data_IF_525685243512
#
_entry.id   IF_525685243512
#
_cell.length_a   1.000
_cell.length_b   1.000
_cell.length_c   1.000
_cell.angle_alpha   90.00
_cell.angle_beta   90.00
_cell.angle_gamma   90.00
#
_symmetry.space_group_name_H-M   'P 1'
#
loop_
_entity.id
_entity.type
_entity.pdbx_description
1 polymer ?
#
# COMPACT_ATOMS: atom_id res chain seq x y z
N UNK A 1 19.13 -33.04 -24.56
CA UNK A 1 20.89 -32.92 -24.07
C UNK A 1 20.30 -30.96 -24.11
N UNK A 2 19.65 -30.91 -22.92
CA UNK A 2 20.06 -30.07 -21.63
C UNK A 2 18.95 -30.08 -20.32
N UNK A 3 18.68 -30.89 -19.55
CA UNK A 3 17.78 -30.96 -18.43
C UNK A 3 17.76 -29.34 -17.62
N UNK A 4 16.93 -29.02 -17.44
CA UNK A 4 16.66 -27.56 -16.69
C UNK A 4 16.02 -28.25 -15.42
N UNK A 5 16.87 -27.84 -13.85
CA UNK A 5 16.45 -28.42 -12.82
C UNK A 5 15.45 -27.67 -12.15
N UNK A 6 14.51 -27.94 -11.82
CA UNK A 6 13.44 -27.28 -11.39
C UNK A 6 13.62 -27.13 -9.62
N UNK A 7 13.92 -25.63 -9.30
CA UNK A 7 14.56 -25.41 -7.76
C UNK A 7 13.38 -25.22 -7.30
N UNK A 8 12.66 -26.11 -6.47
CA UNK A 8 12.06 -26.19 -5.34
C UNK A 8 12.22 -25.51 -3.86
N UNK A 9 11.49 -24.30 -4.14
CA UNK A 9 11.29 -23.40 -2.84
C UNK A 9 11.38 -24.39 -1.34
N UNK A 10 12.11 -24.96 -0.69
CA UNK A 10 11.72 -24.98 0.46
C UNK A 10 12.01 -23.99 1.89
N UNK A 11 10.89 -23.46 2.32
CA UNK A 11 10.95 -22.58 3.50
C UNK A 11 12.11 -23.36 4.48
N UNK A 12 13.18 -22.40 4.99
CA UNK A 12 13.64 -22.63 6.46
C UNK A 12 13.39 -21.71 7.89
N UNK A 13 12.24 -22.42 8.41
CA UNK A 13 12.15 -21.75 9.36
C UNK A 13 13.13 -22.28 10.62
N UNK A 14 13.77 -20.88 11.26
CA UNK A 14 14.84 -21.14 12.05
C UNK A 14 14.03 -20.37 13.31
N UNK A 15 14.03 -22.05 14.07
CA UNK A 15 13.48 -21.63 15.67
C UNK A 15 14.82 -21.77 16.40
N UNK A 16 15.63 -20.73 16.74
CA UNK A 16 16.39 -20.41 17.79
C UNK A 16 16.33 -20.45 18.77
N UNK A 17 16.08 -21.73 19.59
CA UNK A 17 16.42 -21.73 21.57
C UNK A 17 17.54 -21.73 21.74
N UNK A 18 18.05 -20.41 22.79
CA UNK A 18 19.15 -20.24 23.42
C UNK A 18 18.86 -19.62 25.07
N UNK A 19 18.51 -20.34 25.63
CA UNK A 19 19.43 -20.13 26.90
C UNK A 19 19.64 -19.65 27.96
N UNK A 20 18.70 -19.76 29.09
CA UNK A 20 19.20 -18.79 30.04
C UNK A 20 20.21 -18.58 30.39
N UNK A 21 21.00 -17.80 31.07
CA UNK A 21 21.99 -17.86 32.04
C UNK A 21 21.50 -16.43 33.50
N UNK A 22 21.21 -16.58 34.39
CA UNK A 22 20.75 -15.89 35.41
C UNK A 22 22.20 -15.50 36.17
N UNK A 23 22.16 -13.91 36.68
CA UNK A 23 23.03 -13.73 37.54
C UNK A 23 22.19 -12.33 38.59
N UNK A 24 22.17 -12.56 39.71
CA UNK A 24 22.05 -12.04 40.93
C UNK A 24 22.57 -10.38 40.80
N UNK A 25 22.36 -9.59 41.75
CA UNK A 25 22.10 -9.89 43.41
C UNK A 25 21.18 -8.92 43.81
N UNK A 26 20.50 -9.52 45.15
CA UNK A 26 20.05 -8.54 46.55
C UNK A 26 20.67 -7.63 46.58
N UNK A 27 20.02 -6.11 46.87
CA UNK A 27 20.56 -5.48 48.19
C UNK A 27 19.19 -4.58 49.15
N UNK A 28 19.58 -4.59 50.50
CA UNK A 28 18.13 -4.78 51.30
C UNK A 28 18.82 -3.12 51.46
N UNK A 29 17.83 -2.18 52.03
CA UNK A 29 17.89 -1.36 52.76
C UNK A 29 16.27 -1.04 53.47
N UNK A 30 16.04 -0.82 54.21
CA UNK A 30 15.55 -0.19 55.49
C UNK A 30 14.60 0.35 55.18
N UNK A 31 13.31 -0.04 55.73
CA UNK A 31 12.00 0.98 56.16
C UNK A 31 12.75 1.82 57.67
N UNK A 32 11.83 2.99 57.36
CA UNK A 32 11.88 4.01 58.31
C UNK A 32 10.13 4.74 58.70
N UNK A 33 9.35 4.75 59.53
CA UNK A 33 8.15 5.10 60.23
C UNK A 33 7.95 6.57 60.13
N UNK A 34 7.46 6.67 60.56
CA UNK A 34 6.25 8.23 61.02
C UNK A 34 6.25 9.53 60.22
N UNK A 35 5.25 10.35 59.93
CA UNK A 35 3.72 10.12 60.66
C UNK A 35 3.06 11.41 60.35
N UNK A 36 1.59 11.97 60.44
CA UNK A 36 0.65 11.42 60.36
C UNK A 36 -0.66 12.16 59.85
N UNK A 37 -1.44 11.53 59.63
CA UNK A 37 -2.56 12.24 58.76
C UNK A 37 -3.33 13.87 59.70
N UNK A 38 -3.50 14.80 58.44
CA UNK A 38 -3.97 15.93 58.76
C UNK A 38 -5.47 15.74 57.74
N UNK A 39 -6.37 15.73 58.25
CA UNK A 39 -7.78 15.70 57.42
C UNK A 39 -8.26 17.64 57.20
N UNK A 40 -7.88 18.02 56.35
CA UNK A 40 -8.69 19.14 55.87
C UNK A 40 -9.58 18.70 54.81
N UNK A 41 -10.69 18.44 54.98
CA UNK A 41 -11.93 18.73 53.96
C UNK A 41 -11.85 19.57 53.04
N UNK A 42 -11.50 19.53 51.91
CA UNK A 42 -11.45 20.73 50.82
C UNK A 42 -12.48 20.08 49.55
N UNK A 43 -13.36 20.06 49.42
CA UNK A 43 -14.77 20.13 48.44
C UNK A 43 -14.00 20.14 47.09
N UNK A 44 -13.44 19.47 46.93
CA UNK A 44 -13.17 19.45 45.39
C UNK A 44 -14.39 18.92 44.50
N UNK A 45 -15.30 19.04 43.65
CA UNK A 45 -16.10 18.43 42.54
C UNK A 45 -15.59 17.99 41.33
N UNK A 46 -16.03 16.65 41.37
CA UNK A 46 -15.54 15.25 40.59
C UNK A 46 -15.51 16.08 39.09
N UNK A 47 -14.21 16.08 38.60
CA UNK A 47 -13.60 16.53 37.41
C UNK A 47 -14.19 15.74 36.36
N UNK A 48 -14.74 16.84 35.58
CA UNK A 48 -15.55 16.59 33.91
C UNK A 48 -14.99 14.94 33.45
N UNK A 49 -15.53 13.74 33.31
CA UNK A 49 -14.97 12.95 32.45
C UNK A 49 -14.78 13.48 31.63
N UNK A 50 -13.26 13.66 31.08
CA UNK A 50 -12.64 13.52 29.71
C UNK A 50 -12.99 12.41 28.67
N UNK A 51 -14.68 12.91 27.34
CA UNK A 51 -14.69 11.99 26.94
C UNK A 51 -13.82 12.01 26.12
N UNK A 52 -13.19 11.17 25.70
CA UNK A 52 -12.42 11.16 24.51
C UNK A 52 -13.39 10.83 23.72
N UNK A 53 -13.18 11.51 22.72
CA UNK A 53 -13.74 11.80 21.25
C UNK A 53 -12.98 10.58 20.58
N UNK A 54 -13.69 9.70 20.41
CA UNK A 54 -12.87 9.04 19.20
C UNK A 54 -13.53 10.05 18.11
N UNK A 55 -12.28 10.45 17.61
CA UNK A 55 -12.32 10.68 16.34
C UNK A 55 -12.06 9.90 15.32
N UNK A 56 -13.68 9.10 15.30
CA UNK A 56 -13.47 7.89 13.85
C UNK A 56 -13.30 8.84 12.84
N UNK A 57 -11.86 8.68 12.16
CA UNK A 57 -11.13 9.44 11.61
C UNK A 57 -11.67 9.11 10.23
N UNK A 58 -13.18 9.81 9.56
CA UNK A 58 -13.86 9.48 8.04
C UNK A 58 -12.61 9.29 7.26
N UNK A 59 -12.97 8.08 6.69
CA UNK A 59 -11.98 7.84 5.41
C UNK A 59 -12.68 8.01 4.56
N UNK A 60 -12.26 8.86 3.40
CA UNK A 60 -12.94 8.95 2.20
C UNK A 60 -13.08 7.85 1.60
N UNK A 61 -14.23 7.48 1.21
CA UNK A 61 -14.44 6.06 0.35
C UNK A 61 -13.94 6.49 -1.04
N UNK A 62 -13.16 4.98 -2.22
CA UNK A 62 -12.75 5.44 -3.30
C UNK A 62 -13.60 6.31 -4.19
N UNK A 63 -14.96 6.50 -4.24
CA UNK A 63 -15.49 7.03 -5.43
C UNK A 63 -15.27 8.58 -4.76
N UNK A 64 -15.42 8.91 -3.67
CA UNK A 64 -15.30 10.46 -3.40
C UNK A 64 -13.67 10.83 -3.87
N UNK A 65 -12.48 9.92 -3.38
CA UNK A 65 -11.33 10.10 -4.33
C UNK A 65 -11.78 10.06 -5.69
N UNK A 66 -11.81 9.03 -6.08
CA UNK A 66 -11.65 9.23 -7.69
C UNK A 66 -12.45 10.43 -8.62
N UNK A 67 -13.48 10.82 -8.05
CA UNK A 67 -14.63 11.61 -8.63
C UNK A 67 -13.33 13.00 -8.62
N UNK A 68 -13.37 13.13 -7.62
CA UNK A 68 -11.84 14.45 -7.03
C UNK A 68 -11.10 14.70 -8.18
N UNK A 69 -10.43 13.46 -8.86
CA UNK A 69 -9.24 13.66 -9.69
C UNK A 69 -9.68 13.40 -11.38
N UNK A 70 -10.98 12.93 -11.28
CA UNK A 70 -11.94 13.15 -12.90
C UNK A 70 -11.12 11.98 -13.50
N UNK A 71 -10.82 10.46 -12.87
CA UNK A 71 -11.14 9.68 -13.62
C UNK A 71 -11.95 8.68 -13.97
N UNK A 72 -11.82 8.11 -15.07
CA UNK A 72 -12.85 7.15 -15.89
C UNK A 72 -13.21 6.19 -14.83
N UNK A 73 -12.99 6.00 -13.92
CA UNK A 73 -13.13 5.06 -12.48
C UNK A 73 -14.30 4.72 -12.05
N UNK A 74 -14.73 6.11 -12.05
CA UNK A 74 -16.44 6.69 -11.63
C UNK A 74 -17.31 7.23 -12.43
N UNK A 75 -16.66 7.11 -13.86
CA UNK A 75 -17.84 8.03 -14.70
C UNK A 75 -18.95 6.80 -15.12
N UNK A 76 -18.69 6.01 -16.16
CA UNK A 76 -19.49 5.63 -16.70
C UNK A 76 -19.49 3.88 -16.04
N UNK A 77 -18.74 3.34 -15.38
CA UNK A 77 -18.69 1.72 -15.72
C UNK A 77 -18.33 1.44 -14.18
N UNK A 78 -19.08 2.24 -13.12
CA UNK A 78 -19.62 1.62 -12.42
C UNK A 78 -18.33 1.16 -10.55
N UNK A 79 -17.12 0.85 -11.65
CA UNK A 79 -16.11 0.50 -11.36
C UNK A 79 -15.01 0.43 -9.57
N UNK A 80 -16.14 1.71 -9.17
CA UNK A 80 -15.72 2.18 -7.32
C UNK A 80 -16.16 0.79 -6.57
N UNK A 81 -17.07 0.40 -7.09
CA UNK A 81 -17.67 -0.69 -5.87
C UNK A 81 -16.78 -1.64 -5.93
N UNK A 82 -16.36 -2.28 -7.06
CA UNK A 82 -15.32 -3.18 -6.72
C UNK A 82 -13.90 -2.68 -5.83
N UNK A 83 -13.22 -1.61 -6.33
CA UNK A 83 -12.49 -0.63 -5.78
C UNK A 83 -12.74 -0.59 -3.97
N UNK A 84 -13.67 -0.06 -4.22
CA UNK A 84 -14.45 0.24 -2.88
C UNK A 84 -14.36 -1.19 -1.64
N UNK A 85 -15.22 -2.00 -2.21
CA UNK A 85 -14.86 -3.42 -1.47
C UNK A 85 -13.42 -4.04 -1.59
N UNK A 86 -12.81 -4.26 -2.32
CA UNK A 86 -11.46 -4.85 -2.28
C UNK A 86 -10.05 -4.37 -1.74
N UNK A 87 -10.26 -2.91 -1.85
CA UNK A 87 -9.02 -2.18 -1.59
C UNK A 87 -9.23 -1.08 -0.09
N UNK A 88 -9.96 -1.00 0.82
CA UNK A 88 -10.04 -1.34 2.10
C UNK A 88 -9.39 -2.31 3.49
N UNK A 89 -9.30 -2.92 2.68
CA UNK A 89 -8.29 -4.14 3.90
C UNK A 89 -6.73 -4.13 3.77
N UNK A 90 -6.42 -3.39 2.61
CA UNK A 90 -4.94 -2.92 2.46
C UNK A 90 -4.71 -1.70 3.13
N UNK A 91 -5.22 -0.58 3.41
CA UNK A 91 -5.30 0.25 4.68
C UNK A 91 -4.62 -0.34 6.06
N UNK A 92 -5.15 -1.75 6.43
CA UNK A 92 -4.48 -1.84 7.86
C UNK A 92 -2.85 -2.36 7.58
N UNK A 93 -2.63 -2.30 6.15
CA UNK A 93 -1.01 -2.61 5.89
C UNK A 93 -0.40 -1.60 6.19
N UNK A 94 -1.00 -0.42 5.88
CA UNK A 94 0.05 1.34 6.04
C UNK A 94 0.00 1.71 7.56
N UNK A 95 -1.12 0.80 8.64
CA UNK A 95 -0.47 0.80 9.92
C UNK A 95 0.10 0.30 10.36
N UNK A 96 1.04 -0.76 9.68
CA UNK A 96 2.66 -1.42 10.14
C UNK A 96 3.75 -0.42 9.38
N UNK A 97 3.71 0.71 9.02
CA UNK A 97 4.82 1.61 8.47
C UNK A 97 4.99 0.38 6.81
N UNK A 98 4.38 -0.06 5.96
CA UNK A 98 4.47 -0.80 4.75
C UNK A 98 4.03 0.17 3.72
N UNK A 99 4.70 0.55 3.09
CA UNK A 99 4.10 0.84 1.40
C UNK A 99 3.16 -0.21 0.77
N UNK A 100 2.44 0.26 0.20
CA UNK A 100 1.48 -0.90 -0.48
C UNK A 100 2.46 -0.58 -2.08
N UNK A 101 2.96 -1.31 -2.32
CA UNK A 101 3.52 -1.56 -3.91
C UNK A 101 2.32 -1.32 -5.07
N UNK A 102 2.17 -1.16 -5.96
CA UNK A 102 0.77 -1.02 -6.75
C UNK A 102 1.33 -0.79 -8.18
N UNK A 103 0.64 -1.62 -9.48
CA UNK A 103 0.93 -1.80 -10.40
C UNK A 103 -0.39 -1.58 -11.29
N UNK A 104 -0.38 -0.20 -12.29
CA UNK A 104 -1.22 -0.06 -13.22
C UNK A 104 -0.64 -0.49 -14.39
N UNK A 105 -1.78 -1.34 -15.09
CA UNK A 105 -1.45 -1.40 -16.71
C UNK A 105 -2.19 -0.58 -17.50
N UNK A 106 -1.82 0.44 -18.48
CA UNK A 106 -2.20 1.48 -18.79
C UNK A 106 -1.85 2.89 -18.10
N UNK A 107 -1.55 4.04 -18.83
CA UNK A 107 -1.50 5.23 -18.42
C UNK A 107 -2.68 6.35 -18.84
N UNK A 108 -3.18 5.68 -19.64
CA UNK A 108 -4.37 6.54 -20.26
C UNK A 108 -3.95 7.71 -21.47
N UNK A 109 -3.01 7.14 -22.51
CA UNK A 109 -2.04 7.72 -23.16
C UNK A 109 -2.74 8.37 -24.43
N UNK A 110 -4.65 7.68 -24.54
CA UNK A 110 -5.18 8.08 -25.86
C UNK A 110 -6.88 8.73 -25.31
N UNK A 111 -6.75 8.89 -23.50
CA UNK A 111 -8.15 9.83 -23.28
C UNK A 111 -8.13 11.11 -23.26
N UNK A 112 -8.90 11.23 -23.25
CA UNK A 112 -9.31 12.70 -23.28
C UNK A 112 -9.04 13.95 -21.93
N UNK A 113 -9.15 12.68 -20.74
CA UNK A 113 -8.26 13.14 -19.54
C UNK A 113 -6.74 13.77 -19.40
N UNK A 114 -6.05 12.74 -20.57
CA UNK A 114 -4.95 12.81 -20.61
C UNK A 114 -4.45 11.73 -19.98
N UNK A 115 -2.78 11.59 -20.12
CA UNK A 115 -1.94 10.08 -19.15
C UNK A 115 -2.02 10.65 -18.09
N UNK A 116 -2.34 9.36 -17.12
CA UNK A 116 -2.19 9.35 -15.38
C UNK A 116 -3.22 9.99 -14.83
N UNK A 117 -4.80 10.24 -15.26
CA UNK A 117 -5.32 10.35 -14.62
C UNK A 117 -6.13 9.91 -13.06
N UNK A 118 -5.60 8.39 -13.05
CA UNK A 118 -5.58 8.03 -11.87
C UNK A 118 -4.50 7.77 -10.58
N UNK A 119 -3.20 8.57 -11.20
CA UNK A 119 -2.21 8.39 -10.59
C UNK A 119 -2.32 9.28 -9.05
N UNK A 120 -3.17 10.61 -9.18
CA UNK A 120 -3.67 11.25 -8.15
C UNK A 120 -4.66 10.59 -7.17
N UNK A 121 -5.29 9.32 -7.99
CA UNK A 121 -6.75 8.52 -7.47
C UNK A 121 -5.76 7.95 -6.31
N UNK A 122 -4.31 7.09 -6.79
CA UNK A 122 -4.19 6.64 -5.98
C UNK A 122 -3.10 7.09 -4.75
N UNK A 123 -2.62 7.59 -5.27
CA UNK A 123 -1.75 8.75 -4.14
C UNK A 123 -2.49 9.32 -2.87
N UNK A 124 -3.55 9.94 -3.62
CA UNK A 124 -5.08 10.21 -2.21
C UNK A 124 -5.63 9.54 -1.57
N UNK A 125 -5.89 7.72 -2.14
CA UNK A 125 -6.52 7.03 -1.64
C UNK A 125 -5.83 6.39 -0.63
N UNK A 126 -4.56 5.88 -0.90
CA UNK A 126 -3.08 5.53 -0.20
C UNK A 126 -2.89 6.38 0.69
N UNK A 127 -3.30 7.43 0.74
CA UNK A 127 -2.67 8.73 1.75
C UNK A 127 -1.61 9.43 1.13
N UNK A 128 -1.04 9.32 0.36
CA UNK A 128 0.42 9.98 -0.32
C UNK A 128 1.74 9.20 -0.62
N UNK A 129 2.63 10.00 -1.40
CA UNK A 129 3.67 9.21 -1.87
C UNK A 129 4.63 8.61 -0.96
N UNK A 130 4.34 8.39 0.46
CA UNK A 130 5.42 8.13 1.61
C UNK A 130 4.24 6.59 1.80
N UNK A 131 3.38 6.30 1.44
CA UNK A 131 2.57 4.70 1.80
C UNK A 131 2.20 4.02 0.58
N UNK A 132 2.29 4.50 -1.07
CA UNK A 132 2.35 3.64 -2.07
C UNK A 132 3.36 3.74 -3.09
N UNK A 133 4.28 2.64 -3.50
CA UNK A 133 5.22 2.88 -4.55
C UNK A 133 4.09 2.43 -5.85
N UNK A 134 4.12 3.41 -6.87
CA UNK A 134 3.38 3.61 -7.88
C UNK A 134 4.20 3.02 -9.32
N UNK A 135 3.93 2.07 -9.74
CA UNK A 135 4.20 1.39 -10.75
C UNK A 135 3.26 1.92 -11.95
N UNK A 136 3.50 2.43 -13.31
CA UNK A 136 2.85 1.99 -14.82
C UNK A 136 3.15 1.01 -15.85
N UNK A 137 2.81 0.40 -16.57
CA UNK A 137 3.16 -0.13 -17.76
C UNK A 137 2.28 0.78 -18.96
N UNK A 138 2.42 1.94 -19.74
CA UNK A 138 2.37 2.19 -20.48
C UNK A 138 2.38 1.44 -22.15
N UNK A 139 1.61 1.21 -22.89
CA UNK A 139 1.81 0.51 -24.30
C UNK A 139 3.02 1.91 -25.55
N UNK A 140 2.16 3.38 -25.19
CA UNK A 140 2.88 4.69 -26.03
C UNK A 140 3.77 5.10 -25.18
N UNK A 141 5.37 5.06 -25.92
CA UNK A 141 6.67 4.86 -25.16
C UNK A 141 6.81 7.09 -25.20
N UNK A 142 6.36 7.42 -26.07
CA UNK A 142 6.96 8.93 -26.18
C UNK A 142 5.47 9.64 -25.13
N UNK A 143 4.44 8.98 -25.20
CA UNK A 143 3.50 10.21 -24.14
C UNK A 143 3.93 9.52 -22.64
N UNK A 144 4.19 8.63 -22.28
CA UNK A 144 4.97 8.00 -21.25
C UNK A 144 5.88 8.82 -20.76
N UNK A 145 7.32 9.34 -21.60
CA UNK A 145 8.09 9.72 -21.65
C UNK A 145 7.30 11.03 -21.08
N UNK A 146 6.91 11.75 -21.84
CA UNK A 146 6.37 12.86 -21.54
C UNK A 146 5.90 13.36 -20.25
N UNK A 147 4.96 12.28 -20.13
CA UNK A 147 3.97 12.03 -18.77
C UNK A 147 5.53 11.84 -17.06
N UNK A 148 6.07 11.03 -17.85
CA UNK A 148 6.90 10.88 -16.73
C UNK A 148 8.06 12.49 -16.23
N UNK A 149 8.19 13.30 -17.41
CA UNK A 149 8.47 14.90 -16.63
C UNK A 149 7.48 15.24 -15.84
N UNK A 150 6.35 15.42 -16.33
CA UNK A 150 4.96 15.98 -15.02
C UNK A 150 4.78 15.30 -13.37
N UNK A 151 5.61 14.50 -13.40
CA UNK A 151 5.53 14.10 -12.07
C UNK A 151 6.47 13.94 -11.17
N UNK A 152 6.44 12.81 -10.02
CA UNK A 152 7.33 12.79 -9.11
C UNK A 152 7.06 11.05 -8.53
N UNK A 153 7.81 10.11 -8.26
CA UNK A 153 8.06 9.05 -7.25
C UNK A 153 6.75 7.92 -7.89
N UNK A 154 6.69 7.95 -9.18
CA UNK A 154 6.27 6.77 -9.99
C UNK A 154 7.34 6.30 -11.40
N UNK A 155 7.41 5.16 -11.25
CA UNK A 155 8.23 4.24 -11.71
C UNK A 155 7.05 3.77 -13.21
N UNK A 156 8.19 4.01 -14.42
CA UNK A 156 6.86 3.93 -15.43
C UNK A 156 7.87 3.11 -16.46
N UNK A 157 7.34 1.95 -16.99
CA UNK A 157 7.65 1.12 -17.77
C UNK A 157 6.95 1.16 -19.28
N UNK A 158 7.58 1.24 -20.22
CA UNK A 158 6.75 0.92 -21.70
C UNK A 158 6.85 -0.38 -22.07
N UNK A 159 5.90 -0.16 -22.74
CA UNK A 159 5.86 -1.94 -24.70
C UNK A 159 4.37 -2.27 -24.29
N UNK A 160 3.78 -3.27 -24.78
CA UNK A 160 2.64 -4.63 -24.89
C UNK A 160 3.24 -5.03 -23.94
N UNK A 161 1.69 -5.25 -22.94
CA UNK A 161 1.48 -6.04 -22.04
C UNK A 161 0.62 -7.55 -22.32
N UNK A 162 0.96 -7.89 -23.67
CA UNK A 162 1.25 -9.03 -24.42
C UNK A 162 2.63 -9.74 -24.72
N UNK A 163 3.47 -9.11 -24.25
CA UNK A 163 4.72 -9.28 -24.96
C UNK A 163 5.62 -9.44 -23.34
N UNK A 164 5.77 -11.01 -23.51
CA UNK A 164 6.23 -11.98 -22.40
C UNK A 164 7.60 -11.33 -22.06
N UNK A 165 8.03 -11.07 -22.32
CA UNK A 165 9.72 -9.93 -22.64
C UNK A 165 9.56 -8.80 -21.93
N UNK A 166 8.37 -8.10 -22.21
CA UNK A 166 8.24 -6.64 -21.86
C UNK A 166 8.08 -7.08 -20.33
N UNK A 167 7.00 -7.90 -20.08
CA UNK A 167 6.46 -8.08 -18.45
C UNK A 167 7.92 -8.75 -17.96
N UNK A 168 8.05 -9.46 -17.99
CA UNK A 168 9.51 -10.07 -17.30
C UNK A 168 10.55 -9.15 -17.19
N UNK A 169 11.22 -8.50 -17.77
CA UNK A 169 11.74 -7.13 -17.74
C UNK A 169 11.05 -6.36 -16.63
N UNK A 170 10.08 -5.67 -16.82
CA UNK A 170 9.78 -4.82 -15.57
C UNK A 170 9.05 -5.39 -14.41
N UNK A 171 8.71 -7.36 -14.12
CA UNK A 171 9.01 -7.77 -12.84
C UNK A 171 10.23 -7.89 -12.30
N UNK A 172 11.29 -8.19 -13.13
CA UNK A 172 12.97 -8.00 -12.43
C UNK A 172 13.54 -6.67 -12.30
N UNK A 173 13.03 -5.60 -13.01
CA UNK A 173 13.63 -4.21 -12.51
C UNK A 173 12.23 -3.78 -11.30
N UNK A 174 11.19 -3.85 -11.23
CA UNK A 174 10.82 -3.95 -10.39
C UNK A 174 11.05 -4.35 -8.92
N UNK A 175 11.40 -5.88 -9.29
CA UNK A 175 11.95 -7.02 -8.22
C UNK A 175 10.02 -7.85 -7.84
N UNK A 176 8.75 -7.38 -8.62
CA UNK A 176 7.79 -7.94 -8.67
C UNK A 176 7.14 -8.16 -7.35
N UNK A 177 6.35 -8.80 -7.06
CA UNK A 177 5.82 -8.68 -5.87
C UNK A 177 4.82 -7.57 -5.80
N UNK A 178 3.97 -7.28 -6.31
CA UNK A 178 3.25 -5.71 -6.47
C UNK A 178 1.67 -6.45 -5.69
N UNK A 179 1.55 -5.60 -4.33
CA UNK A 179 0.60 -5.74 -3.41
C UNK A 179 -1.05 -6.00 -4.49
N UNK A 180 -1.17 -4.60 -5.28
CA UNK A 180 -2.63 -4.90 -6.19
C UNK A 180 -1.87 -4.07 -7.50
N UNK A 181 -2.20 -5.10 -8.26
CA UNK A 181 -2.29 -4.72 -9.65
C UNK A 181 -3.83 -4.52 -10.56
N UNK A 182 -3.37 -3.47 -11.23
CA UNK A 182 -4.74 -3.12 -12.10
C UNK A 182 -5.06 -3.38 -13.51
N UNK A 183 -4.88 -4.12 -14.05
CA UNK A 183 -5.18 -4.05 -15.33
C UNK A 183 -6.47 -3.27 -16.47
N UNK A 184 -5.83 -2.20 -16.68
CA UNK A 184 -6.53 -1.78 -17.34
C UNK A 184 -6.18 -0.70 -18.96
N UNK A 185 -5.43 -1.97 -19.27
CA UNK A 185 -4.48 -2.00 -20.51
C UNK A 185 -5.61 -2.09 -21.66
N UNK A 186 -5.09 -2.69 -22.39
CA UNK A 186 -5.59 -2.78 -23.74
C UNK A 186 -6.53 -3.78 -23.41
N UNK A 187 -7.90 -3.86 -24.00
CA UNK A 187 -9.46 -4.93 -23.79
C UNK A 187 -9.07 -5.91 -24.76
N UNK A 188 -7.86 -6.46 -25.09
CA UNK A 188 -7.65 -7.58 -26.30
C UNK A 188 -6.96 -8.44 -25.30
N UNK A 189 -8.43 -9.78 -25.39
CA UNK A 189 -7.95 -10.93 -24.62
C UNK A 189 -6.70 -11.27 -24.26
N UNK A 190 -5.60 -11.39 -25.75
CA UNK A 190 -4.21 -11.76 -25.68
C UNK A 190 -3.25 -10.61 -24.43
N UNK A 191 -3.82 -9.80 -24.06
CA UNK A 191 -2.90 -9.11 -23.25
C UNK A 191 -3.48 -9.14 -22.14
N UNK A 192 -5.01 -9.39 -21.58
CA UNK A 192 -5.36 -9.53 -20.35
C UNK A 192 -4.94 -11.17 -19.57
N UNK A 193 -5.21 -12.11 -20.63
CA UNK A 193 -4.12 -13.28 -20.80
C UNK A 193 -3.25 -13.58 -19.95
N UNK A 194 -2.39 -12.43 -21.22
CA UNK A 194 -0.76 -12.74 -20.68
C UNK A 194 -0.35 -12.15 -19.47
N UNK A 195 -0.98 -11.07 -18.92
CA UNK A 195 -0.67 -10.35 -17.79
C UNK A 195 -1.35 -10.93 -17.02
N UNK A 196 -2.30 -11.60 -16.67
CA UNK A 196 -2.67 -12.29 -15.79
C UNK A 196 -2.42 -14.10 -15.33
N UNK A 197 -1.53 -14.49 -16.36
CA UNK A 197 -0.40 -15.64 -16.19
C UNK A 197 0.97 -15.09 -16.06
N UNK A 198 1.20 -13.62 -15.92
CA UNK A 198 2.52 -13.55 -15.64
C UNK A 198 2.96 -13.11 -14.41
N UNK A 199 2.10 -12.17 -14.30
CA UNK A 199 2.63 -11.19 -12.85
C UNK A 199 1.51 -11.59 -11.31
#
# INVERSE_FOLDING_TARGET
MSSILQSKWTPRIIISFGLHLAYGTLLHTTVSLHEPMSFTAQSALPSPYVSSSLTTTHRSTFYEVAAKHNTDKVTADHFEFMYQKHLPALHSRLRHCRRIKMLEISLGCGMDCGPGASYHTWLDYFGGPQHVDLYYLGYDAACAEKWAHEITGATIFTGDHADVSVLNKMVQESGGAFDVIVDDGGHAMAQQITSLGLL
#
